data_IF_584169416025
#
_entry.id   IF_584169416025
#
_cell.length_a   1.000
_cell.length_b   1.000
_cell.length_c   1.000
_cell.angle_alpha   90.00
_cell.angle_beta   90.00
_cell.angle_gamma   90.00
#
_symmetry.space_group_name_H-M   'P 1'
#
loop_
_entity.id
_entity.type
_entity.pdbx_description
1 polymer ?
#
# COMPACT_ATOMS: atom_id res chain seq x y z
N UNK A 1 -22.14 -13.80 -7.97
CA UNK A 1 -20.50 -13.82 -8.60
C UNK A 1 -20.70 -13.43 -10.38
N UNK A 2 -21.38 -13.71 -10.42
CA UNK A 2 -21.28 -13.29 -12.37
C UNK A 2 -21.62 -11.77 -12.52
N UNK A 3 -22.78 -11.03 -11.40
CA UNK A 3 -22.89 -9.40 -11.69
C UNK A 3 -21.77 -8.95 -11.17
N UNK A 4 -20.59 -9.23 -11.01
CA UNK A 4 -19.39 -8.53 -10.24
C UNK A 4 -18.29 -9.04 -10.77
N UNK A 5 -18.37 -10.02 -11.99
CA UNK A 5 -17.43 -10.50 -12.53
C UNK A 5 -16.87 -8.87 -13.68
N UNK A 6 -15.51 -8.73 -13.13
CA UNK A 6 -14.84 -7.82 -14.20
C UNK A 6 -15.29 -6.58 -14.09
N UNK A 7 -16.11 -6.19 -13.12
CA UNK A 7 -17.08 -5.18 -12.93
C UNK A 7 -16.84 -4.35 -12.04
N UNK A 8 -15.61 -2.55 -11.87
CA UNK A 8 -15.22 -1.92 -11.29
C UNK A 8 -16.63 -0.96 -10.57
N UNK A 9 -17.55 -0.98 -10.43
CA UNK A 9 -18.59 -0.27 -10.48
C UNK A 9 -19.58 -0.91 -9.61
N UNK A 10 -19.74 -2.43 -10.16
CA UNK A 10 -20.49 -3.42 -8.76
C UNK A 10 -19.86 -3.76 -7.83
N UNK A 11 -18.32 -4.09 -7.75
CA UNK A 11 -17.64 -4.44 -6.98
C UNK A 11 -17.49 -2.87 -5.80
N UNK A 12 -17.38 -2.11 -6.53
CA UNK A 12 -17.64 -0.45 -5.57
C UNK A 12 -18.80 -0.58 -4.68
N UNK A 13 -19.90 -0.60 -5.48
CA UNK A 13 -21.67 -0.84 -4.87
C UNK A 13 -21.43 -1.49 -3.87
N UNK A 14 -20.98 -3.32 -3.84
CA UNK A 14 -21.13 -3.98 -3.26
C UNK A 14 -20.30 -4.04 -1.89
N UNK A 15 -19.18 -3.49 -2.09
CA UNK A 15 -17.97 -3.22 -1.34
C UNK A 15 -18.58 -1.87 -0.17
N UNK A 16 -19.74 -0.92 -1.21
CA UNK A 16 -19.94 0.30 -0.27
C UNK A 16 -21.31 0.10 0.78
N UNK A 17 -22.22 -0.61 0.10
CA UNK A 17 -23.27 -1.64 1.00
C UNK A 17 -23.02 -2.49 2.07
N UNK A 18 -21.83 -3.06 2.15
CA UNK A 18 -21.40 -3.80 3.13
C UNK A 18 -20.40 -3.40 4.25
N UNK A 19 -19.61 -1.75 3.82
CA UNK A 19 -19.24 -1.01 4.14
C UNK A 19 -20.80 -0.03 5.42
N UNK A 20 -21.78 0.10 4.76
CA UNK A 20 -22.80 1.03 5.10
C UNK A 20 -23.58 -0.24 6.75
N UNK A 21 -23.84 -1.33 5.98
CA UNK A 21 -23.79 -2.74 6.91
C UNK A 21 -23.16 -2.49 8.31
N UNK A 22 -21.47 -2.09 8.05
CA UNK A 22 -20.62 -2.21 8.95
C UNK A 22 -21.37 -1.48 9.95
N UNK A 23 -21.16 -0.12 9.42
CA UNK A 23 -21.59 1.22 10.35
C UNK A 23 -22.76 1.03 10.74
N UNK A 24 -24.07 0.50 10.43
CA UNK A 24 -24.96 0.03 10.85
C UNK A 24 -25.00 -0.57 12.06
N UNK A 25 -24.67 -1.93 11.73
CA UNK A 25 -24.26 -3.07 13.05
C UNK A 25 -23.28 -2.55 13.79
N UNK A 26 -22.31 -1.66 13.81
CA UNK A 26 -21.63 -1.18 14.41
C UNK A 26 -22.72 0.14 15.88
N UNK A 27 -23.19 0.63 15.22
CA UNK A 27 -24.40 1.36 15.80
C UNK A 27 -25.11 0.56 17.14
N UNK A 28 -25.57 -0.26 16.86
CA UNK A 28 -26.35 -1.06 17.86
C UNK A 28 -25.50 -2.38 18.23
N UNK A 29 -24.60 -2.70 18.55
CA UNK A 29 -23.58 -3.45 19.10
C UNK A 29 -22.47 -3.24 19.86
N UNK A 30 -22.06 -3.38 20.81
CA UNK A 30 -21.27 -2.82 21.96
C UNK A 30 -19.68 -3.44 21.10
N UNK A 31 -18.48 -2.57 21.39
CA UNK A 31 -17.29 -3.00 21.10
C UNK A 31 -17.07 -4.48 21.45
N UNK A 32 -16.01 -5.20 20.63
CA UNK A 32 -15.94 -6.91 21.09
C UNK A 32 -16.57 -8.36 20.26
N UNK A 33 -16.64 -9.18 20.70
CA UNK A 33 -16.87 -10.43 19.90
C UNK A 33 -18.38 -9.85 19.28
N UNK A 34 -19.47 -9.69 19.98
CA UNK A 34 -21.11 -9.50 19.30
C UNK A 34 -20.36 -9.24 17.93
N UNK A 35 -19.78 -7.86 18.22
CA UNK A 35 -19.85 -6.56 16.90
C UNK A 35 -19.05 -7.58 16.04
N UNK A 36 -17.88 -8.28 16.66
CA UNK A 36 -16.63 -9.16 15.31
C UNK A 36 -18.17 -9.80 14.81
N UNK A 37 -18.38 -10.73 14.95
CA UNK A 37 -19.45 -12.12 14.51
C UNK A 37 -20.18 -11.38 13.67
N UNK A 38 -20.67 -10.08 14.03
CA UNK A 38 -21.92 -9.45 12.84
C UNK A 38 -21.00 -9.02 12.03
N UNK A 39 -19.66 -8.89 12.11
CA UNK A 39 -18.98 -7.54 10.75
C UNK A 39 -18.15 -9.35 10.11
N UNK A 40 -18.29 -9.97 10.67
CA UNK A 40 -17.14 -11.33 9.91
C UNK A 40 -17.73 -11.37 8.22
N UNK A 41 -19.05 -11.41 7.83
CA UNK A 41 -19.92 -11.21 6.73
C UNK A 41 -18.89 -10.42 5.82
N UNK A 42 -18.96 -8.93 6.47
CA UNK A 42 -18.11 -7.78 5.68
C UNK A 42 -16.87 -8.12 5.28
N UNK A 43 -15.96 -8.62 6.12
CA UNK A 43 -14.25 -9.31 5.96
C UNK A 43 -14.49 -10.25 5.17
N UNK A 44 -15.45 -10.84 5.28
CA UNK A 44 -15.39 -12.02 4.10
C UNK A 44 -15.46 -11.54 2.80
N UNK A 45 -16.35 -10.92 2.67
CA UNK A 45 -16.85 -9.94 1.71
C UNK A 45 -15.60 -9.28 0.91
N UNK A 46 -15.24 -8.47 1.87
CA UNK A 46 -14.10 -7.25 1.38
C UNK A 46 -12.84 -8.41 1.40
N UNK A 47 -12.72 -9.50 1.87
CA UNK A 47 -11.37 -10.51 1.01
C UNK A 47 -11.47 -11.31 0.10
N UNK A 48 -13.00 -11.29 -0.03
CA UNK A 48 -13.30 -12.11 -1.84
C UNK A 48 -13.33 -11.28 -2.76
N UNK A 49 -13.56 -9.78 -2.82
CA UNK A 49 -13.69 -8.77 -3.16
C UNK A 49 -12.51 -8.69 -5.10
N UNK A 50 -11.31 -8.85 -4.46
CA UNK A 50 -10.61 -8.79 -5.59
C UNK A 50 -10.76 -10.08 -6.53
N UNK A 51 -11.18 -11.27 -6.09
CA UNK A 51 -11.29 -12.42 -7.09
C UNK A 51 -12.88 -12.09 -8.07
N UNK A 52 -13.22 -11.10 -7.87
CA UNK A 52 -14.32 -10.66 -8.88
C UNK A 52 -13.53 -10.05 -10.14
N UNK A 53 -12.28 -9.80 -10.26
CA UNK A 53 -11.54 -9.13 -10.98
C UNK A 53 -11.12 -10.38 -11.40
N UNK A 54 -11.65 -11.23 -12.59
CA UNK A 54 -11.00 -12.09 -12.96
C UNK A 54 -9.75 -11.74 -14.36
N UNK A 55 -10.02 -10.97 -15.23
CA UNK A 55 -9.43 -10.59 -16.48
C UNK A 55 -8.62 -10.14 -16.16
N UNK A 56 -7.99 -8.95 -15.12
CA UNK A 56 -7.23 -8.14 -14.36
C UNK A 56 -6.30 -8.33 -13.71
N UNK A 57 -5.07 -8.92 -13.53
CA UNK A 57 -4.01 -9.25 -12.24
C UNK A 57 -3.55 -7.73 -11.80
N UNK A 58 -3.48 -6.42 -12.17
CA UNK A 58 -3.30 -5.18 -11.72
C UNK A 58 -4.87 -4.94 -10.84
N UNK A 59 -5.72 -5.11 -11.63
CA UNK A 59 -7.14 -4.34 -10.99
C UNK A 59 -7.67 -5.28 -9.76
N UNK A 60 -7.15 -7.08 -9.40
CA UNK A 60 -7.05 -7.79 -8.78
C UNK A 60 -6.13 -7.37 -7.82
N UNK A 61 -5.08 -6.86 -7.83
CA UNK A 61 -4.11 -6.62 -6.74
C UNK A 61 -3.98 -5.27 -6.09
N UNK A 62 -4.85 -4.44 -6.73
CA UNK A 62 -4.79 -2.91 -6.06
C UNK A 62 -6.02 -3.15 -5.41
N UNK A 63 -7.48 -4.14 -5.88
CA UNK A 63 -8.26 -4.15 -4.76
C UNK A 63 -8.15 -5.55 -3.83
N UNK A 64 -7.18 -6.04 -3.97
CA UNK A 64 -6.41 -7.02 -2.85
C UNK A 64 -5.84 -6.10 -1.59
N UNK A 65 -4.93 -5.11 -2.08
CA UNK A 65 -4.42 -3.88 -1.02
C UNK A 65 -5.61 -3.23 -0.36
N UNK A 66 -6.98 -2.19 -1.42
CA UNK A 66 -7.64 -1.64 -0.83
C UNK A 66 -8.46 -1.77 0.10
N UNK A 67 -9.34 -3.28 -0.56
CA UNK A 67 -10.01 -4.25 0.06
C UNK A 67 -9.71 -5.24 1.85
N UNK A 68 -8.92 -6.22 0.87
CA UNK A 68 -8.94 -7.62 1.30
C UNK A 68 -8.03 -7.47 2.34
N UNK A 69 -6.78 -6.32 2.44
CA UNK A 69 -5.93 -6.04 3.30
C UNK A 69 -6.23 -4.64 4.19
N UNK A 70 -6.41 -3.41 3.65
CA UNK A 70 -6.49 -2.36 4.34
C UNK A 70 -8.35 -2.08 4.89
N UNK A 71 -8.85 -2.21 3.94
CA UNK A 71 -10.29 -2.36 4.26
C UNK A 71 -10.48 -3.18 5.73
N UNK A 72 -10.23 -4.71 5.00
CA UNK A 72 -10.67 -5.62 6.05
C UNK A 72 -9.95 -5.29 7.43
N UNK A 73 -9.01 -4.85 7.31
CA UNK A 73 -8.24 -5.12 8.70
C UNK A 73 -8.99 -3.25 9.55
N UNK A 74 -9.06 -3.00 8.69
CA UNK A 74 -10.36 -1.22 9.11
C UNK A 74 -11.77 -1.57 10.31
N UNK A 75 -12.56 -3.03 9.29
CA UNK A 75 -13.26 -3.38 9.83
C UNK A 75 -13.29 -4.10 10.83
N UNK A 76 -12.06 -4.94 11.29
CA UNK A 76 -12.03 -5.94 12.67
C UNK A 76 -11.82 -4.63 13.86
N UNK A 77 -11.10 -3.68 13.02
CA UNK A 77 -10.42 -2.67 14.09
C UNK A 77 -11.59 -2.40 14.16
N UNK A 78 -12.25 -1.38 13.89
CA UNK A 78 -14.16 -1.13 14.04
C UNK A 78 -14.46 -1.90 15.54
N UNK A 79 -14.70 -3.31 14.58
CA UNK A 79 -15.40 -4.10 15.79
C UNK A 79 -14.87 -4.17 17.12
N UNK A 80 -13.12 -3.80 17.07
CA UNK A 80 -13.35 -3.94 18.42
C UNK A 80 -13.12 -2.59 19.04
N UNK A 81 -13.53 -1.80 18.73
CA UNK A 81 -13.91 -0.16 18.66
C UNK A 81 -12.64 1.10 18.80
N UNK A 82 -11.63 0.37 17.80
CA UNK A 82 -10.48 0.81 17.51
C UNK A 82 -10.23 1.67 16.28
N UNK A 83 -9.35 2.14 15.68
CA UNK A 83 -8.87 2.58 14.30
C UNK A 83 -9.90 3.81 14.50
N UNK A 84 -9.67 4.36 12.48
CA UNK A 84 -9.97 5.23 12.02
C UNK A 84 -11.90 5.17 11.80
N UNK A 85 -12.24 3.93 11.91
CA UNK A 85 -13.28 4.00 11.54
C UNK A 85 -14.86 4.22 12.99
N UNK A 86 -14.06 3.95 14.21
CA UNK A 86 -14.37 3.81 15.31
C UNK A 86 -14.93 5.34 15.87
N UNK A 87 -14.83 6.71 14.93
CA UNK A 87 -14.76 7.91 15.25
C UNK A 87 -16.33 8.17 15.71
N UNK A 88 -16.23 8.68 16.75
CA UNK A 88 -18.08 9.12 16.65
C UNK A 88 -18.14 10.62 16.26
N UNK A 89 -19.65 10.22 15.35
CA UNK A 89 -20.18 11.33 14.75
C UNK A 89 -19.71 11.10 13.42
N UNK A 90 -19.60 10.58 12.43
CA UNK A 90 -18.69 10.30 10.83
C UNK A 90 -19.02 10.59 10.35
N UNK A 91 -19.33 11.23 9.35
CA UNK A 91 -20.21 11.26 7.89
C UNK A 91 -20.10 10.15 7.28
N UNK A 92 -21.58 9.92 6.51
CA UNK A 92 -21.31 8.66 5.88
C UNK A 92 -20.83 8.50 4.64
N UNK A 93 -20.15 9.50 4.07
CA UNK A 93 -19.23 9.90 2.80
C UNK A 93 -18.01 9.48 3.44
N UNK A 94 -17.14 9.79 4.39
CA UNK A 94 -16.45 10.00 5.10
C UNK A 94 -15.71 8.63 5.36
N UNK A 95 -17.23 7.62 5.90
CA UNK A 95 -16.93 6.62 6.36
C UNK A 95 -16.83 5.66 5.28
N UNK A 96 -17.41 5.58 4.45
CA UNK A 96 -17.28 5.02 3.08
C UNK A 96 -16.14 5.44 2.85
N UNK A 97 -15.50 6.07 2.11
CA UNK A 97 -13.95 6.47 1.78
C UNK A 97 -12.69 5.90 2.82
N UNK A 98 -13.04 5.99 4.10
CA UNK A 98 -12.10 5.84 4.68
C UNK A 98 -12.05 3.95 4.90
N UNK A 99 -13.25 3.54 4.64
CA UNK A 99 -13.41 2.06 4.83
C UNK A 99 -12.66 1.28 3.62
N UNK A 100 -13.08 1.87 2.59
CA UNK A 100 -12.46 1.58 1.28
C UNK A 100 -11.48 1.97 0.29
N UNK A 101 -10.76 3.07 1.00
CA UNK A 101 -9.76 3.08 0.04
C UNK A 101 -8.51 3.58 1.06
N UNK A 102 -7.21 3.49 0.60
CA UNK A 102 -5.61 4.09 1.92
C UNK A 102 -6.23 5.11 2.39
N UNK A 103 -7.05 6.12 2.86
CA UNK A 103 -7.40 7.10 3.09
C UNK A 103 -7.24 6.88 4.75
N UNK A 104 -6.41 7.71 5.25
CA UNK A 104 -6.36 7.97 6.86
C UNK A 104 -6.73 9.63 7.11
N UNK A 105 -8.03 9.59 7.95
CA UNK A 105 -8.67 10.96 8.34
C UNK A 105 -8.18 11.12 9.87
N UNK A 106 -7.57 12.70 9.64
CA UNK A 106 -7.26 13.86 10.84
C UNK A 106 -8.67 14.39 11.08
N UNK A 107 -9.03 14.82 12.14
CA UNK A 107 -9.97 15.63 12.71
C UNK A 107 -9.09 16.80 13.07
N UNK A 108 -9.54 17.65 11.96
CA UNK A 108 -8.92 19.23 12.76
C UNK A 108 -9.08 19.84 14.25
N UNK A 109 -7.71 19.43 14.95
CA UNK A 109 -7.66 20.17 16.12
C UNK A 109 -6.12 20.59 16.46
N UNK A 110 -5.43 20.81 15.94
CA UNK A 110 -4.45 20.77 15.80
C UNK A 110 -3.61 22.06 15.04
N UNK A 111 -2.77 22.79 15.16
CA UNK A 111 -2.61 24.68 15.04
C UNK A 111 -2.35 24.51 13.28
N UNK A 112 -2.97 25.58 12.63
CA UNK A 112 -3.24 26.13 11.16
C UNK A 112 -0.95 25.79 11.23
N UNK A 113 -0.52 25.03 10.50
CA UNK A 113 0.84 24.77 10.32
C UNK A 113 1.06 23.40 10.07
N UNK A 114 0.61 22.76 9.77
CA UNK A 114 0.85 21.59 9.38
C UNK A 114 0.15 21.56 7.44
N UNK A 115 0.74 22.60 6.73
CA UNK A 115 0.50 22.24 5.45
C UNK A 115 0.66 21.04 5.13
N UNK A 116 -0.13 20.74 4.00
CA UNK A 116 -0.45 19.74 3.31
C UNK A 116 0.72 19.76 2.15
N UNK A 117 1.70 18.84 2.81
CA UNK A 117 3.28 19.49 1.68
C UNK A 117 2.56 19.40 0.30
N UNK A 118 2.73 20.46 -0.72
CA UNK A 118 2.20 20.78 -2.08
C UNK A 118 2.63 19.47 -2.89
N UNK A 119 1.93 18.68 -3.31
CA UNK A 119 2.15 17.60 -4.11
C UNK A 119 3.69 19.06 -5.46
N UNK A 120 4.64 18.74 -5.53
CA UNK A 120 5.76 19.41 -6.53
C UNK A 120 5.09 19.00 -7.68
N UNK A 121 4.53 19.49 -8.72
CA UNK A 121 3.85 19.35 -10.02
C UNK A 121 5.02 18.70 -11.29
N UNK A 122 6.42 19.59 -10.31
CA UNK A 122 8.36 18.77 -11.17
C UNK A 122 8.41 17.66 -10.27
N UNK A 123 7.82 17.11 -9.25
CA UNK A 123 8.57 15.52 -8.92
C UNK A 123 7.26 14.88 -9.78
N UNK A 124 5.92 15.16 -9.85
CA UNK A 124 4.87 14.28 -10.41
C UNK A 124 5.40 14.44 -11.80
N UNK A 125 5.73 15.20 -12.82
CA UNK A 125 6.17 15.14 -14.04
C UNK A 125 7.21 14.29 -14.28
N UNK A 126 8.53 14.44 -12.94
CA UNK A 126 9.64 13.29 -13.35
C UNK A 126 9.45 11.95 -13.21
N UNK A 127 7.79 12.01 -12.11
CA UNK A 127 7.86 10.01 -12.24
C UNK A 127 7.11 9.51 -13.39
N UNK A 128 6.19 10.49 -13.74
CA UNK A 128 5.52 9.96 -14.92
C UNK A 128 6.35 10.34 -16.19
N UNK A 129 7.52 10.98 -16.10
CA UNK A 129 8.27 10.76 -17.08
C UNK A 129 9.07 9.40 -17.11
N UNK A 130 9.39 8.83 -16.00
CA UNK A 130 10.52 7.62 -15.50
C UNK A 130 9.64 6.72 -15.30
N UNK A 131 7.90 6.54 -15.36
CA UNK A 131 7.06 5.02 -15.69
C UNK A 131 7.38 5.49 -16.78
N UNK A 132 6.82 6.56 -17.98
CA UNK A 132 6.50 6.37 -19.88
C UNK A 132 8.09 5.46 -20.66
N UNK A 133 9.31 6.35 -19.63
CA UNK A 133 10.74 5.60 -20.10
C UNK A 133 10.98 4.29 -19.56
N UNK A 134 10.42 3.52 -18.52
CA UNK A 134 10.22 2.09 -18.34
C UNK A 134 9.48 1.50 -18.91
N UNK A 135 8.05 2.03 -19.12
CA UNK A 135 7.32 1.23 -20.08
C UNK A 135 7.42 0.98 -21.46
N UNK A 136 8.54 2.36 -21.78
CA UNK A 136 8.80 1.45 -23.52
C UNK A 136 10.28 1.06 -23.55
N UNK A 137 10.96 0.78 -22.35
CA UNK A 137 12.16 -0.45 -22.01
C UNK A 137 11.34 -1.69 -22.04
N UNK A 138 10.36 -1.59 -21.24
CA UNK A 138 9.31 -3.01 -21.77
C UNK A 138 9.64 -3.52 -23.06
N UNK A 139 8.95 -2.43 -23.74
CA UNK A 139 8.28 -2.75 -24.72
C UNK A 139 9.59 -3.52 -25.39
N UNK A 140 10.38 -2.34 -26.37
CA UNK A 140 11.71 -2.42 -26.91
C UNK A 140 12.81 -3.09 -26.39
N UNK A 141 13.18 -3.48 -25.06
CA UNK A 141 14.51 -4.11 -24.49
C UNK A 141 14.59 -5.19 -23.52
N UNK A 142 13.28 -5.40 -23.19
CA UNK A 142 13.10 -6.22 -21.52
C UNK A 142 14.30 -7.28 -22.18
N UNK A 143 14.41 -8.53 -23.09
CA UNK A 143 14.66 -9.35 -23.12
C UNK A 143 16.41 -9.47 -23.15
N UNK A 144 16.97 -7.54 -23.61
CA UNK A 144 18.05 -7.58 -23.51
C UNK A 144 18.79 -7.09 -22.36
N UNK A 145 17.62 -6.66 -21.35
CA UNK A 145 18.25 -6.20 -20.28
C UNK A 145 18.47 -7.30 -19.30
N UNK A 146 20.03 -7.16 -18.57
CA UNK A 146 20.48 -7.86 -17.23
C UNK A 146 19.64 -7.83 -16.12
N UNK A 147 19.35 -9.26 -15.54
CA UNK A 147 18.43 -9.31 -14.92
C UNK A 147 18.73 -8.40 -13.64
N UNK A 148 19.35 -8.28 -13.47
CA UNK A 148 19.57 -7.20 -11.92
C UNK A 148 18.95 -6.01 -12.63
N UNK A 149 18.74 -5.15 -13.51
CA UNK A 149 18.65 -3.78 -14.10
C UNK A 149 17.16 -4.01 -13.96
N UNK A 150 16.62 -5.13 -14.97
CA UNK A 150 15.28 -5.45 -14.95
C UNK A 150 14.53 -5.09 -13.41
N UNK A 151 15.01 -5.93 -12.30
CA UNK A 151 14.37 -6.03 -11.15
C UNK A 151 14.34 -4.37 -10.53
N UNK A 152 15.67 -3.94 -10.91
CA UNK A 152 15.51 -2.49 -10.00
C UNK A 152 14.51 -1.72 -10.77
N UNK A 153 14.22 -1.61 -12.51
CA UNK A 153 13.05 -1.06 -12.92
C UNK A 153 11.98 -1.62 -12.03
N UNK A 154 11.70 -2.66 -11.85
CA UNK A 154 10.83 -2.99 -11.10
C UNK A 154 10.18 -1.83 -10.03
N UNK A 155 10.89 -2.14 -9.29
CA UNK A 155 11.14 -1.44 -7.86
C UNK A 155 11.15 -0.39 -8.25
N UNK A 156 11.65 0.62 -9.00
CA UNK A 156 10.81 2.14 -9.45
C UNK A 156 10.10 2.64 -10.29
N UNK A 157 9.40 1.27 -10.86
CA UNK A 157 8.22 1.44 -11.32
C UNK A 157 7.17 1.37 -10.23
N UNK A 158 7.10 0.47 -9.35
CA UNK A 158 6.26 0.62 -8.12
C UNK A 158 6.44 1.53 -7.82
N UNK A 159 7.60 1.83 -7.14
CA UNK A 159 7.26 3.30 -6.11
C UNK A 159 6.99 4.25 -7.21
N UNK A 160 7.22 4.46 -7.57
CA UNK A 160 6.70 5.80 -8.42
C UNK A 160 5.29 5.96 -8.57
N UNK A 161 4.33 4.55 -9.50
CA UNK A 161 3.24 4.17 -9.35
C UNK A 161 2.66 4.42 -8.01
N UNK A 162 3.35 3.85 -6.70
CA UNK A 162 2.38 3.71 -5.51
C UNK A 162 2.33 5.42 -5.29
N UNK A 163 3.69 6.37 -5.37
CA UNK A 163 3.59 7.59 -4.98
C UNK A 163 2.75 7.88 -5.85
N UNK A 164 2.97 8.11 -6.90
CA UNK A 164 1.31 8.75 -7.98
C UNK A 164 -0.09 8.65 -7.30
N UNK A 165 -0.10 7.34 -7.29
CA UNK A 165 -1.65 6.86 -7.20
C UNK A 165 -2.42 7.09 -5.93
N UNK A 166 -1.50 6.77 -4.72
CA UNK A 166 -2.12 7.41 -3.26
C UNK A 166 -2.87 8.77 -3.08
N UNK A 167 -1.37 9.71 -3.15
CA UNK A 167 -1.56 11.28 -3.45
C UNK A 167 -2.74 11.41 -4.43
N UNK A 168 -3.00 11.19 -5.28
CA UNK A 168 -4.30 11.21 -6.14
C UNK A 168 -5.44 10.45 -5.69
N UNK A 169 -5.39 9.67 -5.15
CA UNK A 169 -6.69 9.65 -3.89
C UNK A 169 -6.81 10.16 -2.96
N UNK A 170 -6.07 10.45 -2.32
CA UNK A 170 -5.52 11.42 -1.48
C UNK A 170 -6.67 12.77 -1.36
N UNK A 171 -6.23 13.32 -3.05
CA UNK A 171 -6.63 14.91 -3.34
C UNK A 171 -7.92 14.60 -3.61
N UNK A 172 -8.58 13.57 -3.72
CA UNK A 172 -9.87 12.97 -4.16
C UNK A 172 -10.86 13.20 -3.01
N UNK A 173 -9.63 12.45 -1.90
CA UNK A 173 -10.80 12.78 -0.68
C UNK A 173 -10.58 14.00 0.00
N UNK A 174 -9.17 14.80 0.01
CA UNK A 174 -9.26 16.23 0.33
C UNK A 174 -10.17 16.97 0.20
N UNK A 175 -10.54 17.29 -1.08
CA UNK A 175 -12.09 17.79 -1.75
C UNK A 175 -13.41 17.57 -0.91
N UNK A 176 -12.90 16.58 0.13
CA UNK A 176 -14.40 15.85 0.92
C UNK A 176 -14.15 16.47 2.39
N UNK A 177 -12.85 17.46 2.73
CA UNK A 177 -12.62 17.86 4.00
C UNK A 177 -11.61 16.58 5.07
N UNK A 178 -10.88 15.76 3.93
CA UNK A 178 -10.25 14.87 5.02
C UNK A 178 -8.67 15.07 4.46
N UNK A 179 -8.27 15.40 6.08
CA UNK A 179 -6.88 15.64 5.86
C UNK A 179 -6.01 14.31 5.80
N UNK A 180 -4.99 13.89 4.63
CA UNK A 180 -4.31 12.88 4.69
C UNK A 180 -2.90 13.02 5.26
N UNK A 181 -2.18 11.91 5.91
CA UNK A 181 -1.01 12.02 5.77
C UNK A 181 -0.31 11.12 4.56
N UNK A 182 1.14 12.03 3.84
CA UNK A 182 1.57 11.10 2.80
C UNK A 182 1.74 9.89 3.10
N UNK A 183 1.53 9.24 1.60
CA UNK A 183 1.90 7.73 1.67
C UNK A 183 3.31 7.79 1.83
N UNK A 184 4.57 8.41 1.04
CA UNK A 184 5.92 8.07 1.55
C UNK A 184 6.18 9.27 2.04
N UNK A 185 7.39 9.58 2.86
CA UNK A 185 8.48 10.65 2.94
C UNK A 185 9.85 10.02 2.27
N UNK A 186 10.00 10.66 1.50
CA UNK A 186 11.33 10.19 0.80
C UNK A 186 12.40 9.27 1.05
N UNK A 187 12.18 7.74 1.23
CA UNK A 187 12.32 6.61 1.32
C UNK A 187 13.70 6.26 1.70
N UNK A 188 14.36 6.76 0.04
CA UNK A 188 15.72 6.60 -0.13
C UNK A 188 17.08 7.51 0.44
N UNK A 189 15.66 8.31 1.70
CA UNK A 189 16.94 9.43 2.91
C UNK A 189 16.89 8.59 4.01
N UNK A 190 16.19 7.24 4.69
CA UNK A 190 16.26 6.65 5.49
C UNK A 190 17.60 6.53 6.19
N UNK A 191 17.92 6.62 7.09
CA UNK A 191 19.42 6.08 7.72
C UNK A 191 19.16 4.94 8.63
N UNK A 192 18.25 3.87 8.88
CA UNK A 192 18.42 2.98 9.41
C UNK A 192 16.41 2.02 8.95
N UNK A 193 16.63 1.15 9.12
CA UNK A 193 15.56 0.01 7.97
C UNK A 193 14.12 0.53 9.22
N UNK A 194 14.77 0.97 10.55
CA UNK A 194 12.69 1.45 11.11
C UNK A 194 12.85 2.97 10.85
N UNK A 195 13.32 3.52 10.43
CA UNK A 195 13.28 4.60 9.54
C UNK A 195 12.71 4.67 8.60
N UNK A 196 13.24 3.58 7.64
CA UNK A 196 12.54 3.50 6.21
C UNK A 196 11.45 2.80 6.76
N UNK A 197 10.43 1.46 7.62
CA UNK A 197 9.76 0.80 7.14
C UNK A 197 8.96 1.88 8.15
N UNK A 198 9.31 2.20 9.27
CA UNK A 198 8.02 2.71 10.09
C UNK A 198 7.70 4.61 9.59
N UNK A 199 8.15 5.76 8.81
CA UNK A 199 8.34 6.38 9.07
C UNK A 199 8.18 7.27 7.28
N UNK A 200 8.69 6.12 6.58
CA UNK A 200 8.97 6.53 5.23
C UNK A 200 8.47 6.10 4.16
N UNK A 201 8.53 4.46 4.15
CA UNK A 201 7.66 3.41 3.44
C UNK A 201 6.20 3.33 3.88
N UNK A 202 5.29 3.41 2.54
CA UNK A 202 3.98 3.43 2.97
C UNK A 202 3.36 3.43 4.48
N UNK A 203 3.17 4.70 4.89
CA UNK A 203 2.68 5.15 6.17
C UNK A 203 1.19 4.85 6.48
N UNK A 204 0.40 4.35 5.60
CA UNK A 204 -0.63 3.56 5.52
C UNK A 204 -0.84 2.41 6.23
N UNK A 205 -0.07 1.47 6.05
CA UNK A 205 0.07 -0.17 6.41
C UNK A 205 0.28 0.35 7.46
N UNK A 206 1.52 1.22 8.19
CA UNK A 206 2.02 0.87 8.91
C UNK A 206 0.81 2.14 10.11
N UNK A 207 0.22 2.64 9.67
CA UNK A 207 -1.29 3.27 10.34
C UNK A 207 -1.93 2.24 10.83
N UNK A 208 -2.30 1.50 10.41
CA UNK A 208 -2.97 -0.25 10.39
C UNK A 208 -2.32 -1.25 11.12
N UNK A 209 -1.06 -1.27 10.82
CA UNK A 209 -0.33 -2.68 11.90
C UNK A 209 -0.19 -2.15 12.85
N UNK A 210 -0.18 -0.90 13.28
CA UNK A 210 0.41 -0.48 14.54
C UNK A 210 -0.91 -0.52 15.76
N UNK A 211 -2.14 -0.04 15.70
CA UNK A 211 -2.92 -0.13 16.27
C UNK A 211 -3.96 -1.85 15.97
N UNK A 212 -3.60 -2.43 15.43
CA UNK A 212 -4.01 -4.05 14.91
C UNK A 212 -3.27 -5.19 15.28
N UNK A 213 -1.97 -5.12 15.12
CA UNK A 213 -0.69 -5.96 15.45
C UNK A 213 0.12 -5.37 16.95
N UNK A 214 0.94 -4.32 16.27
CA UNK A 214 2.18 -3.92 17.16
C UNK A 214 1.43 -3.58 18.38
N UNK A 215 0.57 -2.67 18.38
CA UNK A 215 0.21 -2.43 20.27
C UNK A 215 -0.37 -3.36 21.04
N UNK A 216 -0.98 -4.44 20.12
CA UNK A 216 -1.99 -5.41 21.03
C UNK A 216 -0.66 -6.56 21.52
N UNK A 217 0.15 -7.11 20.69
CA UNK A 217 1.14 -8.08 20.96
C UNK A 217 2.25 -7.55 21.78
N UNK A 218 2.67 -5.99 21.85
CA UNK A 218 3.95 -5.05 22.46
C UNK A 218 3.22 -4.89 23.85
N UNK A 219 2.32 -5.00 24.01
CA UNK A 219 1.66 -4.77 25.34
C UNK A 219 1.14 -6.02 26.18
N UNK A 220 1.25 -7.48 25.52
CA UNK A 220 1.83 -8.39 26.04
C UNK A 220 2.95 -9.10 26.10
N UNK A 221 3.59 -9.03 25.02
CA UNK A 221 4.72 -9.97 24.96
C UNK A 221 6.43 -8.80 24.80
N UNK A 222 6.03 -7.70 24.63
CA UNK A 222 7.02 -6.77 24.53
C UNK A 222 7.72 -6.10 23.59
N UNK A 223 8.46 -5.35 23.23
CA UNK A 223 8.87 -4.19 21.81
C UNK A 223 8.87 -5.30 20.48
N UNK A 224 10.07 -6.48 21.35
CA UNK A 224 10.62 -6.88 19.98
C UNK A 224 9.33 -8.02 19.46
N UNK A 225 8.94 -8.44 19.99
CA UNK A 225 7.76 -9.43 19.78
C UNK A 225 6.55 -8.47 19.03
N UNK A 226 6.42 -7.30 19.22
CA UNK A 226 5.34 -6.63 18.86
C UNK A 226 5.66 -6.46 17.33
N UNK A 227 6.74 -5.86 17.31
CA UNK A 227 8.00 -5.68 15.77
C UNK A 227 7.59 -6.85 14.87
N UNK A 228 8.48 -8.21 15.80
CA UNK A 228 8.48 -9.65 14.58
C UNK A 228 6.80 -10.00 13.97
N UNK A 229 6.09 -9.83 14.90
CA UNK A 229 4.40 -9.97 15.16
C UNK A 229 4.04 -9.35 13.40
N UNK A 230 4.31 -7.52 14.04
CA UNK A 230 4.18 -6.39 12.70
C UNK A 230 4.49 -7.11 11.02
N UNK A 231 6.08 -7.73 11.50
CA UNK A 231 5.86 -7.85 10.11
C UNK A 231 5.85 -9.10 9.32
N UNK A 232 5.59 -10.07 10.54
CA UNK A 232 4.95 -11.07 10.21
C UNK A 232 3.77 -11.16 9.29
N UNK A 233 2.75 -10.52 9.81
CA UNK A 233 1.70 -10.26 9.18
C UNK A 233 1.67 -9.60 8.11
N UNK A 234 2.40 -8.15 7.94
CA UNK A 234 2.59 -7.31 7.12
C UNK A 234 3.42 -8.70 5.75
N UNK A 235 4.19 -9.63 5.83
CA UNK A 235 4.51 -10.69 5.38
C UNK A 235 3.49 -11.51 4.68
N UNK A 236 2.57 -12.27 5.75
CA UNK A 236 1.87 -13.02 5.11
C UNK A 236 0.65 -11.41 4.07
N UNK A 237 0.58 -10.75 4.15
CA UNK A 237 -0.42 -10.30 3.95
C UNK A 237 0.17 -9.57 2.05
N UNK A 238 0.90 -9.64 2.32
CA UNK A 238 2.31 -9.19 1.08
C UNK A 238 2.03 -10.83 -0.09
N UNK A 239 2.30 -11.93 0.87
CA UNK A 239 1.77 -13.09 0.37
C UNK A 239 0.87 -13.27 -0.44
N UNK A 240 -0.39 -12.76 0.47
CA UNK A 240 -1.77 -13.00 0.02
C UNK A 240 -1.88 -11.68 -1.45
N UNK A 241 -1.51 -10.98 -1.60
CA UNK A 241 -1.17 -9.62 -2.17
C UNK A 241 -0.52 -10.93 -3.63
N UNK A 242 0.19 -11.54 -3.45
CA UNK A 242 1.05 -12.16 -4.89
C UNK A 242 -0.09 -12.92 -4.78
N UNK A 243 -0.41 -13.73 -4.12
CA UNK A 243 -1.69 -14.53 -4.27
C UNK A 243 -3.12 -14.01 -5.79
N UNK A 244 -3.38 -12.82 -4.69
CA UNK A 244 -4.73 -12.54 -5.55
C UNK A 244 -4.03 -11.81 -6.82
N UNK A 245 -2.67 -11.45 -7.29
CA UNK A 245 -2.41 -11.22 -8.72
C UNK A 245 -1.78 -12.17 -9.53
N UNK A 246 -1.44 -13.38 -8.82
CA UNK A 246 -1.08 -14.19 -9.90
C UNK A 246 -1.87 -15.33 -9.96
N UNK A 247 -2.97 -15.51 -9.41
CA UNK A 247 -3.45 -16.79 -8.76
C UNK A 247 -3.16 -17.90 -8.59
N UNK A 248 -1.38 -18.18 -8.15
CA UNK A 248 -0.61 -19.01 -7.35
C UNK A 248 -0.46 -19.51 -6.49
N UNK A 249 0.16 -20.22 -5.69
CA UNK A 249 0.10 -20.58 -4.51
C UNK A 249 1.20 -20.03 -4.02
N UNK A 250 0.72 -19.42 -2.74
CA UNK A 250 2.25 -18.81 -1.82
C UNK A 250 3.07 -19.87 -1.94
N UNK A 251 4.06 -18.95 -1.68
CA UNK A 251 5.91 -19.99 -1.16
C UNK A 251 6.34 -19.34 -0.33
N UNK A 252 6.06 -18.41 0.45
CA UNK A 252 6.73 -17.71 1.79
C UNK A 252 8.15 -16.95 1.94
N UNK A 253 8.06 -16.41 0.19
CA UNK A 253 9.39 -16.14 0.04
C UNK A 253 9.01 -14.44 0.24
N UNK A 254 7.86 -13.88 0.31
CA UNK A 254 7.53 -12.58 0.58
C UNK A 254 7.08 -11.91 2.12
N UNK A 255 6.46 -13.27 2.54
CA UNK A 255 6.74 -13.36 4.04
C UNK A 255 8.24 -13.63 4.77
N UNK A 256 8.72 -14.33 4.07
CA UNK A 256 10.28 -14.48 4.64
C UNK A 256 10.97 -12.94 4.52
N UNK A 257 10.92 -12.47 3.12
CA UNK A 257 11.17 -10.58 3.07
C UNK A 257 11.02 -10.02 4.12
N UNK A 258 9.47 -9.81 4.67
CA UNK A 258 9.05 -9.03 5.53
C UNK A 258 9.92 -9.02 7.00
N UNK A 259 9.77 -10.62 7.44
CA UNK A 259 10.33 -11.56 8.75
C UNK A 259 11.53 -11.06 8.87
N UNK A 260 12.69 -11.06 7.70
CA UNK A 260 14.25 -10.93 7.29
C UNK A 260 14.28 -8.99 8.24
N UNK A 261 13.17 -8.12 7.91
CA UNK A 261 13.12 -6.66 7.88
C UNK A 261 12.98 -6.77 9.18
N UNK A 262 12.24 -7.18 9.86
CA UNK A 262 11.55 -7.09 10.71
C UNK A 262 12.84 -7.23 11.91
N UNK A 263 13.18 -7.84 11.74
CA UNK A 263 14.29 -9.25 12.60
C UNK A 263 15.36 -7.92 12.90
N UNK A 264 15.98 -7.77 11.77
CA UNK A 264 17.40 -7.12 10.84
C UNK A 264 16.30 -5.24 11.82
N UNK A 265 15.28 -5.24 12.15
CA UNK A 265 15.57 -3.85 12.68
C UNK A 265 15.09 -4.07 14.53
N UNK A 266 14.99 -5.38 14.62
CA UNK A 266 15.01 -5.50 16.39
C UNK A 266 16.73 -5.27 16.33
N UNK A 267 17.39 -6.09 15.50
CA UNK A 267 18.97 -6.58 15.81
C UNK A 267 19.30 -4.91 15.74
N UNK A 268 19.01 -3.85 14.93
CA UNK A 268 19.17 -2.38 14.70
C UNK A 268 19.16 -1.78 16.19
N UNK A 269 18.08 -2.13 16.70
CA UNK A 269 17.49 -1.76 17.60
C UNK A 269 18.53 -2.09 19.21
N UNK A 270 18.73 -3.48 18.87
CA UNK A 270 19.37 -3.73 19.86
C UNK A 270 21.22 -3.57 20.00
N UNK A 271 21.55 -3.07 18.64
CA UNK A 271 23.13 -2.70 18.58
C UNK A 271 23.33 -1.65 18.66
N UNK A 272 22.30 -0.41 18.40
CA UNK A 272 22.38 0.87 18.57
C UNK A 272 22.18 1.18 20.27
N UNK A 273 21.24 0.59 20.69
CA UNK A 273 21.58 0.59 22.13
C UNK A 273 22.84 0.04 23.17
N UNK A 274 23.45 -1.04 22.86
CA UNK A 274 24.54 -1.51 23.14
C UNK A 274 26.12 -0.38 22.75
N UNK A 275 25.75 0.02 21.39
CA UNK A 275 26.53 1.16 21.42
C UNK A 275 26.58 2.72 21.86
N UNK A 276 25.60 3.07 22.23
CA UNK A 276 25.20 4.08 23.33
C UNK A 276 25.42 3.72 24.11
N UNK A 277 25.77 2.42 24.76
CA UNK A 277 26.20 2.21 26.07
C UNK A 277 27.95 1.74 26.54
N UNK A 278 28.26 1.75 25.27
CA UNK A 278 30.25 1.89 24.54
C UNK A 278 30.39 3.43 24.73
N UNK A 279 29.33 4.27 24.54
CA UNK A 279 29.68 5.72 24.19
C UNK A 279 30.63 5.50 22.77
N UNK A 280 29.96 4.79 21.70
CA UNK A 280 30.49 4.68 20.20
C UNK A 280 29.63 5.75 19.42
N UNK A 281 30.51 6.67 18.45
CA UNK A 281 29.58 7.59 17.85
C UNK A 281 28.78 6.60 16.75
N UNK A 282 27.66 7.04 16.74
CA UNK A 282 26.72 6.62 15.31
C UNK A 282 27.18 6.91 13.89
N UNK A 283 27.14 5.63 12.68
CA UNK A 283 27.90 5.87 11.60
C UNK A 283 26.98 7.32 10.86
N UNK A 284 27.66 7.68 10.25
CA UNK A 284 27.42 8.79 9.43
C UNK A 284 26.09 8.77 8.47
N UNK A 285 25.73 9.70 8.45
CA UNK A 285 24.20 9.47 7.86
C UNK A 285 24.06 9.00 6.27
N UNK A 286 25.13 9.77 5.70
CA UNK A 286 24.85 9.04 4.23
C UNK A 286 25.27 7.21 4.09
N UNK A 287 26.06 7.46 5.17
CA UNK A 287 26.41 6.07 4.77
C UNK A 287 25.53 4.98 5.21
N UNK A 288 24.67 5.14 6.60
CA UNK A 288 23.43 4.67 6.70
C UNK A 288 22.50 4.18 6.01
N UNK A 289 22.33 5.42 5.18
CA UNK A 289 21.57 5.35 3.66
C UNK A 289 21.64 4.65 2.87
N UNK A 290 22.96 4.62 2.71
CA UNK A 290 23.38 3.53 1.83
C UNK A 290 23.45 2.09 1.77
N UNK A 291 23.65 1.90 3.24
CA UNK A 291 23.53 0.73 3.85
C UNK A 291 22.01 0.20 3.82
N UNK A 292 21.27 0.85 4.54
CA UNK A 292 19.46 0.54 4.05
C UNK A 292 18.92 0.51 2.47
N UNK A 293 19.56 0.57 1.88
CA UNK A 293 19.09 1.50 0.91
C UNK A 293 19.87 -0.18 -0.14
N UNK A 294 21.00 -0.14 0.22
CA UNK A 294 22.03 -1.74 -0.55
C UNK A 294 20.84 -2.58 -0.06
N UNK A 295 20.85 -3.17 1.49
CA UNK A 295 19.76 -4.11 2.37
C UNK A 295 18.47 -4.21 1.56
N UNK A 296 17.55 -3.29 1.14
CA UNK A 296 16.24 -3.29 0.73
C UNK A 296 16.88 -3.78 -0.88
N UNK A 297 17.70 -3.09 -1.78
CA UNK A 297 17.34 -3.33 -2.46
C UNK A 297 17.87 -5.16 -3.08
N UNK A 298 18.87 -5.83 -2.22
CA UNK A 298 19.36 -7.00 -2.06
C UNK A 298 18.62 -8.19 -2.04
N UNK A 299 18.00 -7.48 -0.31
CA UNK A 299 16.98 -8.35 -0.25
C UNK A 299 15.92 -8.69 -1.05
N UNK A 300 15.14 -7.34 -1.54
CA UNK A 300 14.34 -7.27 -2.86
C UNK A 300 14.69 -7.96 -3.69
N UNK A 301 15.67 -8.27 -4.38
CA UNK A 301 16.16 -9.20 -5.15
C UNK A 301 15.99 -10.33 -4.98
N UNK A 302 16.43 -11.06 -3.99
CA UNK A 302 16.14 -12.21 -3.54
C UNK A 302 14.99 -12.73 -2.81
N UNK A 303 14.22 -12.22 -2.69
CA UNK A 303 13.01 -12.82 -1.89
C UNK A 303 11.61 -11.97 -2.06
N UNK A 304 11.39 -10.90 -2.85
CA UNK A 304 10.75 -9.71 -3.26
C UNK A 304 10.06 -9.89 -4.67
N UNK A 305 11.25 -9.73 -5.71
CA UNK A 305 10.43 -9.96 -6.85
C UNK A 305 10.62 -11.54 -8.03
N UNK A 306 12.00 -12.47 -7.03
CA UNK A 306 11.29 -13.94 -7.64
C UNK A 306 9.63 -14.44 -7.75
N UNK A 307 8.87 -14.35 -6.64
CA UNK A 307 7.61 -14.74 -7.11
C UNK A 307 6.59 -13.83 -7.63
N UNK A 308 6.90 -12.86 -7.72
CA UNK A 308 6.47 -12.19 -9.03
C UNK A 308 6.12 -12.34 -10.10
N UNK A 309 7.88 -12.92 -10.75
CA UNK A 309 8.44 -12.82 -12.17
C UNK A 309 8.48 -14.38 -11.91
N UNK A 310 7.71 -15.30 -11.35
CA UNK A 310 7.85 -16.42 -11.75
C UNK A 310 6.38 -17.04 -12.47
N UNK A 311 7.62 -17.78 -13.18
CA UNK A 311 6.50 -18.91 -15.04
C UNK A 311 5.46 -18.45 -15.49
N UNK A 312 5.82 -16.85 -16.56
CA UNK A 312 4.34 -16.52 -17.04
C UNK A 312 3.95 -15.46 -15.97
N UNK A 313 3.51 -14.93 -14.96
CA UNK A 313 3.54 -14.24 -14.26
C UNK A 313 4.18 -12.56 -14.34
N UNK A 314 5.12 -12.47 -14.76
CA UNK A 314 5.78 -11.26 -15.46
C UNK A 314 5.19 -10.85 -16.46
N UNK A 315 5.51 -11.93 -17.65
CA UNK A 315 4.95 -11.15 -18.64
C UNK A 315 3.42 -10.87 -18.47
N UNK A 316 2.68 -11.73 -18.28
CA UNK A 316 0.74 -11.44 -18.23
C UNK A 316 0.51 -9.62 -17.24
N UNK A 317 1.85 -9.49 -16.36
CA UNK A 317 2.00 -8.17 -15.42
C UNK A 317 2.22 -7.09 -16.98
N UNK A 318 3.02 -7.34 -17.51
CA UNK A 318 3.54 -6.31 -18.85
C UNK A 318 2.68 -5.88 -19.32
N UNK A 319 1.85 -7.11 -20.15
CA UNK A 319 1.07 -6.92 -20.85
C UNK A 319 0.11 -6.09 -20.60
N UNK A 320 -0.54 -5.89 -19.45
CA UNK A 320 -1.39 -5.09 -18.96
C UNK A 320 -0.89 -3.51 -18.96
N UNK A 321 0.34 -3.83 -18.70
CA UNK A 321 1.03 -2.37 -18.40
C UNK A 321 1.16 -1.94 -19.59
N UNK A 322 1.33 -2.63 -20.82
CA UNK A 322 1.94 -2.15 -22.38
C UNK A 322 -0.16 -2.26 -22.92
N UNK A 323 -0.87 -2.25 -21.97
CA UNK A 323 -1.95 -2.19 -22.45
C UNK A 323 -2.81 -0.35 -22.00
N UNK A 324 -1.84 -0.71 -20.66
CA UNK A 324 -2.28 0.85 -19.96
C UNK A 324 -1.85 1.79 -20.89
N UNK A 325 -0.29 1.59 -21.66
CA UNK A 325 0.18 2.56 -21.91
C UNK A 325 -0.31 3.33 -23.43
N UNK A 326 -0.43 2.00 -23.96
CA UNK A 326 -1.23 2.02 -25.21
C UNK A 326 -2.92 2.72 -25.23
N UNK A 327 -3.38 2.58 -24.46
CA UNK A 327 -4.73 3.66 -23.92
C UNK A 327 -4.36 4.98 -23.53
N UNK A 328 -3.18 5.32 -22.88
CA UNK A 328 -2.96 6.67 -22.67
C UNK A 328 -2.60 7.74 -24.01
N UNK A 329 -1.17 6.44 -24.51
CA UNK A 329 -1.23 7.36 -26.14
C UNK A 329 -2.41 7.28 -26.92
N UNK A 330 -3.41 6.81 -26.82
CA UNK A 330 -4.42 7.14 -27.88
C UNK A 330 -4.98 8.09 -27.42
N UNK A 331 -5.55 8.40 -26.16
CA UNK A 331 -5.81 9.38 -25.42
C UNK A 331 -5.32 10.58 -25.91
N UNK A 332 -4.58 10.45 -25.62
CA UNK A 332 -3.25 11.63 -25.74
C UNK A 332 -3.24 12.20 -27.74
N UNK A 333 -3.56 11.16 -28.15
CA UNK A 333 -3.23 11.32 -30.13
C UNK A 333 -5.22 11.94 -30.25
N UNK A 334 -5.88 11.31 -29.45
CA UNK A 334 -7.02 11.98 -29.44
C UNK A 334 -7.40 13.57 -29.38
N UNK A 335 -6.75 13.76 -28.18
CA UNK A 335 -6.70 15.02 -28.01
C UNK A 335 -5.72 16.25 -28.43
N UNK A 336 -4.99 15.78 -29.12
CA UNK A 336 -3.64 16.95 -30.44
C UNK A 336 -4.66 16.69 -31.62
N UNK A 337 -5.47 15.88 -32.16
CA UNK A 337 -6.65 15.97 -33.11
C UNK A 337 -7.86 16.49 -32.98
N UNK A 338 -7.97 16.66 -31.82
CA UNK A 338 -9.46 17.33 -31.55
C UNK A 338 -9.24 19.28 -31.76
N UNK A 339 -10.29 19.76 -32.67
CA UNK A 339 -9.76 21.09 -33.38
C UNK A 339 -10.23 21.34 -32.25
N UNK A 340 -9.02 23.01 -31.65
CA UNK A 340 -9.51 23.95 -31.03
C UNK A 340 -10.39 24.75 -31.60
N UNK A 341 -11.76 24.60 -31.25
CA UNK A 341 -12.94 25.79 -31.34
C UNK A 341 -12.50 27.02 -30.51
N UNK A 342 -12.03 28.06 -31.20
CA UNK A 342 -12.50 29.12 -30.30
C UNK A 342 -13.41 29.70 -30.76
N UNK A 343 -14.33 30.04 -29.83
CA UNK A 343 -15.66 30.29 -29.96
C UNK A 343 -15.15 31.73 -30.04
N UNK A 344 -14.98 32.72 -30.97
CA UNK A 344 -15.49 34.28 -31.49
C UNK A 344 -16.35 34.57 -30.89
#
# INVERSE_FOLDING_TARGET
MELLRDSIPMVSLASSAAALYARVASAFLRPGLPRLAALLPVVALLAAAPLAFTSSAMLRGTSAFFLAWLGAFKVVLLAAGLGPLAVDGLPVLSFLFTALLPVKLRRGGGCPGAAAKSVSLVSCAAKVAAIATILHLYESKIQLLHRYIRLAMYGIHIYCFLDLLLPCIAAAGSALGMELEPPFDRPYLASSLRDFWGRRWNLMVSAILRPSVYDPVRARAGKAAGVVATFLISGLMHEAMVYYMTLRLPTGEMTAFFLLHGVCCVAEEWCARRWVARRWPPPPRPLGSLLVMAVAAGSSFWLFFPPICREGSEEMLLEEWAAVAAFFQDAGRKLRRAPVRFTD
#
